data_IF_920341728925
#
_entry.id   IF_920341728925
#
_cell.length_a   1.000
_cell.length_b   1.000
_cell.length_c   1.000
_cell.angle_alpha   90.00
_cell.angle_beta   90.00
_cell.angle_gamma   90.00
#
_symmetry.space_group_name_H-M   'P 1'
#
loop_
_entity.id
_entity.type
_entity.pdbx_description
1 polymer ?
#
# COMPACT_ATOMS: atom_id res chain seq x y z
N UNK A 1 12.70 3.55 23.54
CA UNK A 1 11.84 3.58 23.01
C UNK A 1 11.93 3.31 21.32
N UNK A 2 11.84 2.33 20.63
CA UNK A 2 12.63 2.72 19.52
C UNK A 2 10.99 2.64 18.57
N UNK A 3 10.68 3.64 18.05
CA UNK A 3 9.34 4.01 17.07
C UNK A 3 9.97 3.41 16.09
N UNK A 4 9.18 2.68 15.40
CA UNK A 4 9.31 2.32 14.08
C UNK A 4 9.17 3.08 12.98
N UNK A 5 10.09 3.79 12.48
CA UNK A 5 9.60 4.95 11.38
C UNK A 5 10.21 4.09 10.19
N UNK A 6 9.61 4.18 8.78
CA UNK A 6 10.00 3.67 7.83
C UNK A 6 9.70 4.46 6.80
N UNK A 7 10.76 4.34 5.50
CA UNK A 7 10.52 5.20 4.65
C UNK A 7 10.77 4.46 3.89
N UNK A 8 9.80 4.48 2.74
CA UNK A 8 9.49 3.77 1.31
C UNK A 8 9.62 5.00 -0.10
N UNK A 9 10.53 4.71 -0.58
CA UNK A 9 10.32 5.51 -2.58
C UNK A 9 10.22 4.42 -2.98
N UNK A 10 8.85 5.44 -3.71
CA UNK A 10 8.49 4.00 -4.64
C UNK A 10 8.66 4.29 -5.95
N UNK A 11 8.94 3.82 -6.95
CA UNK A 11 9.41 4.25 -8.39
C UNK A 11 10.26 5.19 -8.69
N UNK A 12 11.38 5.70 -8.03
CA UNK A 12 12.37 6.84 -7.97
C UNK A 12 11.56 8.30 -7.78
N UNK A 13 10.55 8.02 -7.25
CA UNK A 13 9.74 9.44 -6.50
C UNK A 13 11.20 10.15 -5.72
N UNK A 14 10.40 11.90 -6.09
CA UNK A 14 11.58 12.53 -5.25
C UNK A 14 10.94 12.58 -4.24
N UNK A 15 12.29 12.51 -2.70
CA UNK A 15 12.32 12.08 -1.74
C UNK A 15 12.56 14.34 -1.27
N UNK A 16 11.55 14.80 -0.57
CA UNK A 16 11.59 16.21 0.20
C UNK A 16 13.27 16.18 1.13
N UNK A 17 13.82 17.11 1.19
CA UNK A 17 14.87 17.12 1.63
C UNK A 17 14.84 17.02 3.72
N UNK A 18 13.97 17.46 3.67
CA UNK A 18 13.07 17.37 5.37
C UNK A 18 13.12 15.92 5.72
N UNK A 19 12.29 15.33 4.77
CA UNK A 19 12.27 14.05 4.74
C UNK A 19 13.21 12.94 4.68
N UNK A 20 13.92 13.30 3.91
CA UNK A 20 15.78 12.69 3.84
C UNK A 20 16.47 13.13 4.85
N UNK A 21 16.48 13.89 5.27
CA UNK A 21 17.71 14.18 6.66
C UNK A 21 16.91 13.71 7.70
N UNK A 22 15.24 13.09 7.99
CA UNK A 22 15.09 12.73 9.17
C UNK A 22 15.76 11.03 9.43
N UNK A 23 15.97 10.91 11.00
CA UNK A 23 16.58 9.24 10.86
C UNK A 23 15.37 8.33 10.82
N UNK A 24 15.76 7.81 9.93
CA UNK A 24 14.81 6.08 9.92
C UNK A 24 15.44 4.95 10.61
N UNK A 25 14.25 4.72 11.05
CA UNK A 25 14.67 2.80 11.26
C UNK A 25 14.72 2.07 10.02
N UNK A 26 13.79 2.13 9.31
CA UNK A 26 14.04 0.99 8.22
C UNK A 26 13.70 2.25 6.52
N UNK A 27 14.73 1.92 5.56
CA UNK A 27 14.18 2.56 4.28
C UNK A 27 14.46 1.49 3.29
N UNK A 28 13.70 1.51 2.52
CA UNK A 28 13.72 0.67 1.42
C UNK A 28 12.97 1.36 0.15
N UNK A 29 13.20 0.81 -1.38
CA UNK A 29 12.90 1.14 -2.63
C UNK A 29 11.89 0.34 -3.01
N UNK A 30 10.59 0.32 -3.42
CA UNK A 30 9.56 -0.28 -3.59
C UNK A 30 9.37 0.09 -5.17
N UNK A 31 9.96 -1.23 -5.94
CA UNK A 31 9.72 -0.95 -7.47
C UNK A 31 8.35 -1.45 -8.10
N UNK A 32 7.34 -0.72 -9.16
CA UNK A 32 6.18 -1.63 -9.63
C UNK A 32 6.31 -1.76 -10.55
N UNK A 33 7.58 -1.45 -11.67
CA UNK A 33 8.31 -1.66 -12.71
C UNK A 33 9.79 -1.62 -13.06
N UNK A 34 10.00 -2.75 -13.98
CA UNK A 34 11.42 -3.06 -14.33
C UNK A 34 11.40 -4.45 -14.36
N UNK A 35 13.12 -4.58 -14.43
CA UNK A 35 13.23 -6.27 -15.24
C UNK A 35 13.24 -6.77 -13.48
N UNK A 36 13.16 -6.72 -12.37
CA UNK A 36 12.76 -7.01 -11.05
C UNK A 36 11.73 -6.39 -10.35
N UNK A 37 10.58 -6.49 -10.70
CA UNK A 37 9.33 -5.45 -10.01
C UNK A 37 9.42 -6.32 -8.51
N UNK A 38 9.15 -5.55 -7.47
CA UNK A 38 9.09 -5.95 -5.95
C UNK A 38 7.77 -6.22 -5.94
N UNK A 39 7.02 -5.42 -6.68
CA UNK A 39 5.10 -5.71 -6.53
C UNK A 39 4.60 -6.33 -7.85
N UNK A 40 4.02 -6.99 -7.51
CA UNK A 40 3.38 -8.00 -8.60
C UNK A 40 1.90 -8.10 -7.93
N UNK A 41 0.82 -7.10 -8.44
CA UNK A 41 -0.65 -7.01 -7.73
C UNK A 41 -1.54 -8.16 -8.39
N UNK A 42 -1.37 -9.00 -8.26
CA UNK A 42 -2.36 -9.92 -8.53
C UNK A 42 -3.87 -9.82 -7.78
N UNK A 43 -4.59 -8.91 -8.39
CA UNK A 43 -6.02 -8.78 -7.82
C UNK A 43 -7.21 -8.86 -8.75
N UNK A 44 -6.96 -10.42 -8.96
CA UNK A 44 -8.14 -10.82 -9.75
C UNK A 44 -9.32 -10.27 -8.98
N UNK A 45 -10.64 -10.13 -10.20
CA UNK A 45 -11.58 -9.57 -9.93
C UNK A 45 -11.85 -7.98 -9.48
N UNK A 46 -10.91 -7.20 -8.78
CA UNK A 46 -11.17 -5.74 -8.57
C UNK A 46 -11.06 -4.97 -9.31
N UNK A 47 -9.90 -5.46 -9.91
CA UNK A 47 -9.81 -4.13 -11.00
C UNK A 47 -9.95 -3.87 -12.55
N UNK A 48 -10.82 -5.01 -12.55
CA UNK A 48 -11.51 -5.01 -13.90
C UNK A 48 -13.18 -4.34 -13.48
N UNK A 49 -13.77 -4.40 -12.34
CA UNK A 49 -14.51 -3.19 -11.75
C UNK A 49 -14.23 -1.91 -11.19
N UNK A 50 -13.12 -2.04 -10.84
CA UNK A 50 -12.68 -0.49 -10.56
C UNK A 50 -12.27 0.37 -11.78
N UNK A 51 -11.69 -0.35 -12.92
CA UNK A 51 -11.06 0.06 -14.23
C UNK A 51 -12.20 0.12 -15.21
N UNK A 52 -12.86 -0.34 -14.93
CA UNK A 52 -14.15 -0.34 -16.10
C UNK A 52 -15.19 0.99 -15.78
N UNK A 53 -15.13 1.44 -14.32
CA UNK A 53 -15.84 2.46 -13.93
C UNK A 53 -14.85 3.49 -13.95
N UNK A 54 -13.53 3.14 -13.60
CA UNK A 54 -12.52 4.95 -13.05
C UNK A 54 -12.33 4.96 -14.44
N UNK A 55 -12.46 5.84 -15.66
CA UNK A 55 -11.66 6.30 -16.54
C UNK A 55 -10.97 7.71 -15.76
N UNK A 56 -9.52 7.40 -15.47
CA UNK A 56 -8.44 9.26 -15.88
C UNK A 56 -7.59 8.98 -15.12
N UNK A 57 -6.70 9.32 -14.85
CA UNK A 57 -5.23 9.61 -14.79
C UNK A 57 -5.20 9.78 -12.80
N UNK A 58 -5.88 10.07 -12.00
CA UNK A 58 -6.22 9.45 -11.02
C UNK A 58 -6.94 8.50 -10.50
N UNK A 59 -7.61 7.98 -11.31
CA UNK A 59 -7.97 6.14 -10.80
C UNK A 59 -6.61 5.72 -10.94
N UNK A 60 -5.79 5.57 -11.49
CA UNK A 60 -4.44 5.04 -12.02
C UNK A 60 -4.17 5.37 -10.67
N UNK A 61 -3.66 6.28 -10.56
CA UNK A 61 -3.16 7.16 -9.13
C UNK A 61 -3.28 6.38 -7.93
N UNK A 62 -4.86 6.22 -7.81
CA UNK A 62 -4.79 5.43 -6.43
C UNK A 62 -4.75 4.50 -6.39
N UNK A 63 -5.17 2.92 -7.44
CA UNK A 63 -4.52 1.98 -7.35
C UNK A 63 -3.25 2.04 -7.10
N UNK A 64 -2.93 2.89 -8.14
CA UNK A 64 -0.88 2.65 -7.60
C UNK A 64 -0.52 3.19 -6.06
N UNK A 65 -1.39 3.92 -5.44
CA UNK A 65 -0.96 4.03 -3.98
C UNK A 65 -1.26 3.41 -3.12
N UNK A 66 -2.76 2.60 -3.40
CA UNK A 66 -3.09 1.53 -3.12
C UNK A 66 -2.01 0.45 -2.90
N UNK A 67 -1.24 -0.10 -3.84
CA UNK A 67 -0.19 -1.13 -4.51
C UNK A 67 0.78 -0.72 -3.38
N UNK A 68 1.54 0.73 -3.50
CA UNK A 68 2.21 0.86 -2.82
C UNK A 68 2.44 0.64 -1.30
N UNK A 69 0.85 1.31 -0.65
CA UNK A 69 0.30 0.87 0.36
C UNK A 69 0.84 -0.27 1.51
N UNK A 70 0.07 -1.15 0.85
CA UNK A 70 -0.15 -2.86 0.67
C UNK A 70 1.56 -3.24 0.89
N UNK A 71 2.49 -3.00 -0.33
CA UNK A 71 3.38 -3.48 -0.08
C UNK A 71 4.27 -3.06 0.88
N UNK A 72 4.64 -1.56 1.18
CA UNK A 72 5.22 -0.91 2.84
C UNK A 72 4.25 -1.47 3.64
N UNK A 73 3.52 -2.00 4.48
CA UNK A 73 2.63 -2.35 4.93
C UNK A 73 3.11 -3.96 4.92
N UNK A 74 3.79 -4.77 4.32
CA UNK A 74 4.14 -6.02 4.67
C UNK A 74 5.38 -6.45 4.73
N UNK A 75 6.01 -5.09 4.56
CA UNK A 75 7.46 -5.08 4.28
C UNK A 75 7.89 -5.08 5.98
N UNK A 76 7.28 -3.85 6.52
CA UNK A 76 7.41 -3.80 8.17
C UNK A 76 6.99 -4.62 9.29
N UNK A 77 7.79 -5.48 9.54
CA UNK A 77 7.15 -6.13 11.08
C UNK A 77 6.71 -5.36 11.97
N UNK A 78 5.62 -6.01 12.87
CA UNK A 78 5.11 -5.65 13.75
C UNK A 78 5.42 -6.06 14.79
N UNK A 79 6.79 -6.95 14.96
CA UNK A 79 7.66 -7.10 16.27
C UNK A 79 7.44 -9.03 15.78
N UNK A 80 7.75 -9.37 16.82
CA UNK A 80 8.47 -11.12 16.81
C UNK A 80 7.63 -11.49 18.07
N UNK A 81 7.24 -12.53 17.67
CA UNK A 81 6.75 -13.49 19.08
C UNK A 81 7.12 -13.11 20.11
N UNK A 82 8.15 -12.98 20.30
CA UNK A 82 8.80 -12.08 22.05
C UNK A 82 8.70 -10.64 22.23
N UNK A 83 8.13 -9.81 21.44
CA UNK A 83 7.75 -8.74 21.71
C UNK A 83 6.32 -8.82 22.57
N UNK A 84 6.61 -9.31 23.75
CA UNK A 84 5.26 -9.24 24.44
C UNK A 84 4.50 -8.42 24.71
N UNK A 85 5.46 -7.09 24.92
CA UNK A 85 4.56 -5.77 25.09
C UNK A 85 4.36 -4.75 24.01
N UNK A 86 4.39 -5.34 22.41
CA UNK A 86 3.58 -4.83 21.68
C UNK A 86 4.10 -3.82 21.12
N UNK A 87 5.53 -3.55 21.73
CA UNK A 87 6.41 -2.09 21.47
C UNK A 87 6.19 -1.70 20.01
N UNK A 88 6.54 -2.81 19.17
CA UNK A 88 6.53 -2.27 17.63
C UNK A 88 5.49 -2.69 16.70
N UNK A 89 4.46 -2.51 17.83
CA UNK A 89 2.73 -3.43 17.07
C UNK A 89 2.21 -2.06 16.11
N UNK A 90 2.76 -0.50 16.46
CA UNK A 90 2.37 0.54 15.88
C UNK A 90 3.63 1.03 14.89
N UNK A 91 3.58 1.84 13.95
CA UNK A 91 4.91 1.98 13.07
C UNK A 91 4.25 3.16 12.61
N UNK A 92 5.25 3.92 12.19
CA UNK A 92 5.25 5.71 11.62
C UNK A 92 5.57 4.90 9.65
N UNK A 93 5.12 4.88 9.02
CA UNK A 93 5.42 4.65 7.37
C UNK A 93 5.14 6.00 6.70
N UNK A 94 5.77 6.40 6.00
CA UNK A 94 6.07 7.79 5.26
C UNK A 94 6.57 6.74 3.66
N UNK A 95 5.52 7.44 2.84
CA UNK A 95 5.92 7.20 1.40
C UNK A 95 6.11 8.39 0.74
N UNK A 96 7.18 7.91 -0.21
CA UNK A 96 7.27 9.31 -1.33
C UNK A 96 7.22 8.22 -2.74
N UNK A 97 5.93 8.59 -3.31
CA UNK A 97 4.81 8.47 -4.36
C UNK A 97 5.15 9.08 -5.75
N UNK A 98 5.07 8.63 -7.09
CA UNK A 98 5.07 9.29 -7.94
C UNK A 98 3.68 9.17 -8.48
N UNK A 99 3.00 10.16 -9.27
CA UNK A 99 1.56 10.36 -9.67
C UNK A 99 1.80 11.12 -10.42
N UNK A 100 0.58 10.77 -11.53
CA UNK A 100 0.08 11.94 -12.87
C UNK A 100 -0.69 13.47 -12.48
N UNK A 101 -1.32 13.52 -11.12
CA UNK A 101 -1.75 14.76 -10.33
C UNK A 101 -1.00 15.04 -8.97
N UNK A 102 0.21 15.34 -8.62
CA UNK A 102 0.48 15.38 -7.47
C UNK A 102 0.00 16.35 -6.35
N UNK A 103 -0.58 18.00 -7.36
CA UNK A 103 -1.21 18.93 -6.73
C UNK A 103 -2.55 18.36 -6.18
N UNK A 104 -3.29 17.49 -7.15
CA UNK A 104 -4.07 17.02 -6.40
C UNK A 104 -4.32 15.98 -4.84
N UNK A 105 -3.33 15.02 -4.95
CA UNK A 105 -3.29 14.49 -3.83
C UNK A 105 -2.48 15.04 -3.24
N UNK A 106 -1.44 16.23 -2.75
CA UNK A 106 -1.28 17.12 -1.82
C UNK A 106 -2.29 17.68 -1.34
N UNK A 107 -3.44 17.57 -1.80
CA UNK A 107 -4.95 18.54 -1.46
C UNK A 107 -4.88 17.86 0.81
N UNK A 108 -4.80 18.92 1.09
CA UNK A 108 -4.88 18.63 2.82
C UNK A 108 -6.18 17.50 3.09
N UNK A 109 -7.39 17.59 2.74
CA UNK A 109 -8.11 16.77 2.68
C UNK A 109 -8.25 15.47 2.25
N UNK A 110 -7.67 15.80 1.17
CA UNK A 110 -7.40 14.27 0.63
C UNK A 110 -6.32 12.95 1.11
N UNK A 111 -5.15 13.43 1.96
CA UNK A 111 -3.82 13.53 2.16
C UNK A 111 -4.56 13.42 4.05
N UNK A 112 -5.65 14.00 4.85
CA UNK A 112 -6.12 13.30 5.43
C UNK A 112 -7.21 12.35 5.28
N UNK A 113 -7.76 12.36 4.57
CA UNK A 113 -8.74 11.40 3.99
C UNK A 113 -8.14 9.57 3.99
N UNK A 114 -6.70 9.93 3.26
CA UNK A 114 -6.25 8.55 3.12
C UNK A 114 -5.64 8.27 4.75
N UNK A 115 -4.95 9.00 4.94
CA UNK A 115 -4.30 8.81 6.46
C UNK A 115 -5.32 8.14 6.91
N UNK A 116 -6.24 8.77 7.49
CA UNK A 116 -7.30 8.22 8.34
C UNK A 116 -8.07 7.01 8.05
N UNK A 117 -8.52 6.89 7.14
CA UNK A 117 -8.93 5.26 6.09
C UNK A 117 -7.99 4.26 6.93
N UNK A 118 -6.46 4.38 6.41
CA UNK A 118 -5.19 3.97 6.88
C UNK A 118 -5.18 3.66 8.21
N UNK A 119 -5.00 4.47 9.21
CA UNK A 119 -4.80 4.65 10.54
C UNK A 119 -6.05 3.80 11.02
N UNK A 120 -7.12 3.86 10.49
CA UNK A 120 -8.47 2.95 10.96
C UNK A 120 -7.95 1.47 11.06
N UNK A 121 -7.69 1.56 9.29
CA UNK A 121 -7.21 -0.41 9.30
C UNK A 121 -6.30 -0.91 9.78
N UNK A 122 -5.51 0.02 10.09
CA UNK A 122 -3.99 -0.78 10.45
C UNK A 122 -3.21 0.04 11.55
N UNK A 123 -4.09 1.04 12.55
CA UNK A 123 -3.70 1.35 13.64
C UNK A 123 -2.37 2.05 13.66
N UNK A 124 -1.33 2.32 12.43
CA UNK A 124 -0.17 2.65 11.98
C UNK A 124 -0.60 4.64 11.96
N UNK A 125 0.69 4.98 11.88
CA UNK A 125 0.75 6.73 11.20
C UNK A 125 1.12 6.58 10.03
N UNK A 126 0.11 6.88 8.79
CA UNK A 126 0.52 6.94 7.84
C UNK A 126 1.16 8.74 7.11
N UNK A 127 2.27 8.91 6.35
CA UNK A 127 2.52 9.81 5.81
C UNK A 127 3.03 9.57 4.32
N UNK A 128 2.67 10.62 3.21
CA UNK A 128 2.24 10.63 2.25
C UNK A 128 3.10 11.93 1.81
N UNK A 129 4.31 11.81 0.71
CA UNK A 129 4.69 12.84 -0.02
C UNK A 129 4.56 12.37 -1.56
N UNK A 130 3.86 13.45 -2.08
CA UNK A 130 3.61 12.77 -3.95
C UNK A 130 4.64 14.07 -4.83
N UNK A 131 4.78 13.35 -5.77
CA UNK A 131 5.80 13.94 -6.82
C UNK A 131 5.57 13.22 -8.55
N UNK A 132 5.73 14.28 -9.23
CA UNK A 132 5.36 14.29 -11.04
C UNK A 132 5.76 12.61 -11.15
N UNK A 133 5.36 11.99 -11.77
CA UNK A 133 5.35 10.79 -12.20
C UNK A 133 6.13 11.34 -13.61
N UNK A 134 7.73 10.66 -13.90
CA UNK A 134 8.43 10.95 -14.93
C UNK A 134 8.13 10.10 -15.87
N UNK A 135 7.56 8.82 -15.82
CA UNK A 135 6.88 7.64 -16.51
C UNK A 135 5.29 8.09 -17.18
N UNK A 136 5.52 7.98 -18.10
CA UNK A 136 4.33 8.11 -19.37
C UNK A 136 3.72 6.77 -18.43
N UNK A 137 2.38 6.89 -18.02
CA UNK A 137 1.66 6.19 -17.65
C UNK A 137 1.73 4.80 -17.92
N UNK A 138 2.43 4.06 -16.88
CA UNK A 138 3.00 2.69 -16.62
C UNK A 138 1.44 1.80 -15.92
N UNK A 139 0.73 1.36 -16.61
CA UNK A 139 -0.18 0.20 -15.96
C UNK A 139 0.55 -0.58 -15.33
N UNK A 140 0.21 -0.30 -13.93
CA UNK A 140 0.54 -1.81 -13.33
C UNK A 140 -0.63 -3.00 -13.85
N UNK A 141 0.77 -4.06 -14.30
CA UNK A 141 0.11 -5.35 -15.07
C UNK A 141 -0.92 -5.79 -13.61
N UNK A 142 -2.11 -5.46 -13.69
CA UNK A 142 -3.25 -6.21 -13.10
C UNK A 142 -3.40 -7.48 -13.69
N UNK A 143 -2.68 -8.42 -13.81
CA UNK A 143 -3.70 -10.06 -14.47
C UNK A 143 -4.30 -10.16 -13.54
N UNK A 144 -5.79 -9.79 -14.57
CA UNK A 144 -7.27 -10.01 -13.98
C UNK A 144 -7.12 -11.70 -15.21
N UNK A 145 -6.96 -12.34 -14.36
CA UNK A 145 -7.27 -13.79 -15.15
C UNK A 145 -9.10 -14.09 -14.36
N UNK A 146 -9.56 -13.90 -15.15
CA UNK A 146 -11.37 -14.33 -15.27
C UNK A 146 -11.68 -16.15 -15.01
N UNK A 147 -10.42 -16.64 -13.80
CA UNK A 147 -11.24 -17.87 -13.42
C UNK A 147 -12.19 -17.44 -12.35
N UNK A 148 -13.07 -18.49 -13.34
CA UNK A 148 -14.59 -18.98 -12.38
C UNK A 148 -13.78 -19.76 -11.03
N UNK A 149 -13.88 -18.99 -10.22
CA UNK A 149 -12.87 -19.16 -8.94
C UNK A 149 -13.51 -20.50 -8.32
N UNK A 150 -14.79 -20.83 -8.88
CA UNK A 150 -15.20 -22.08 -7.95
C UNK A 150 -16.67 -22.46 -8.83
N UNK A 151 -16.38 -23.87 -9.51
CA UNK A 151 -17.79 -24.35 -10.11
C UNK A 151 -18.24 -24.38 -8.80
N UNK A 152 -19.22 -23.63 -8.80
CA UNK A 152 -20.84 -23.98 -7.93
C UNK A 152 -20.08 -25.00 -6.41
N UNK A 153 -19.88 -24.01 -5.74
CA UNK A 153 -19.26 -24.23 -4.13
C UNK A 153 -20.25 -25.11 -3.30
N UNK A 154 -20.06 -26.18 -3.23
CA UNK A 154 -21.49 -27.34 -1.91
C UNK A 154 -20.87 -26.43 -1.00
N UNK A 155 -20.42 -25.63 -0.28
CA UNK A 155 -20.56 -25.13 0.82
C UNK A 155 -18.96 -23.91 1.05
N UNK A 156 -19.81 -22.80 1.76
CA UNK A 156 -19.29 -21.65 2.19
C UNK A 156 -18.46 -21.53 3.72
N UNK A 157 -17.72 -20.97 4.00
CA UNK A 157 -17.22 -20.95 5.21
C UNK A 157 -16.51 -19.47 5.33
N UNK A 158 -17.11 -18.55 6.28
CA UNK A 158 -16.77 -17.11 6.44
C UNK A 158 -15.58 -17.10 7.13
N UNK A 159 -14.34 -17.08 6.74
CA UNK A 159 -13.63 -16.71 7.43
C UNK A 159 -13.26 -15.17 7.34
N UNK A 160 -12.83 -15.02 8.89
CA UNK A 160 -13.05 -13.16 9.49
C UNK A 160 -11.86 -13.34 9.53
N UNK A 161 -10.21 -13.86 9.27
CA UNK A 161 -9.39 -13.77 9.05
C UNK A 161 -8.75 -13.28 10.70
N UNK A 162 -9.35 -13.24 11.91
CA UNK A 162 -9.26 -13.14 13.21
C UNK A 162 -8.69 -14.46 13.86
N UNK A 163 -7.81 -14.43 14.93
CA UNK A 163 -7.40 -15.90 15.75
C UNK A 163 -8.53 -16.90 15.79
N UNK A 164 -9.78 -16.16 16.04
CA UNK A 164 -10.80 -17.12 16.46
C UNK A 164 -10.99 -18.01 15.09
N UNK A 165 -10.86 -17.96 14.37
CA UNK A 165 -11.57 -18.28 12.58
C UNK A 165 -10.58 -19.42 12.29
N UNK A 166 -9.16 -19.41 13.29
CA UNK A 166 -8.38 -20.64 13.22
C UNK A 166 -9.13 -22.14 14.20
N UNK A 167 -9.57 -21.73 15.04
CA UNK A 167 -9.85 -23.00 16.02
C UNK A 167 -11.18 -24.03 15.57
N UNK A 168 -11.84 -23.25 14.45
CA UNK A 168 -13.24 -23.23 13.81
C UNK A 168 -12.89 -24.14 12.62
N UNK A 169 -11.85 -24.02 12.19
CA UNK A 169 -11.47 -24.75 10.57
C UNK A 169 -10.80 -26.37 11.09
#
# INVERSE_FOLDING_TARGET
MTDTRALFICDEATVPPDVDAQRWSHRDVIRSSGDTPDINFRAQSLAATVLSVIAGTRATDLVQIASYVYAADQLVSRGTETDVYARRWRRHLTLCIPVADPEYWSRQELQSKLRGVLAFLTEDEWEFHFSTSRSTVRQIPLELHDQELLESPDTVVLLSGGVDSLCTA
#
